data_IF_799782948643
#
_entry.id   IF_799782948643
#
_cell.length_a   1.000
_cell.length_b   1.000
_cell.length_c   1.000
_cell.angle_alpha   90.00
_cell.angle_beta   90.00
_cell.angle_gamma   90.00
#
_symmetry.space_group_name_H-M   'P 1'
#
loop_
_entity.id
_entity.type
_entity.pdbx_description
1 polymer ?
#
# COMPACT_ATOMS: atom_id res chain seq x y z
N UNK A 1 8.40 5.91 -23.57
CA UNK A 1 8.12 6.49 -22.70
C UNK A 1 8.55 5.64 -21.72
N UNK A 2 9.65 5.42 -21.01
CA UNK A 2 10.97 4.89 -20.21
C UNK A 2 10.25 4.19 -19.10
N UNK A 3 9.62 2.87 -18.97
CA UNK A 3 8.41 2.68 -17.24
C UNK A 3 8.96 1.90 -17.01
N UNK A 4 10.92 2.05 -16.62
CA UNK A 4 11.84 0.83 -16.03
C UNK A 4 12.71 1.91 -14.59
N UNK A 5 12.01 2.38 -13.93
CA UNK A 5 12.76 2.69 -12.22
C UNK A 5 11.40 2.08 -11.54
N UNK A 6 11.20 0.96 -11.61
CA UNK A 6 10.56 -0.18 -10.36
C UNK A 6 10.98 -1.00 -9.79
N UNK A 7 11.58 -1.31 -8.61
CA UNK A 7 11.72 -2.42 -7.92
C UNK A 7 11.77 -3.41 -8.55
N UNK A 8 12.35 -4.45 -8.82
CA UNK A 8 12.40 -5.85 -9.69
C UNK A 8 11.47 -6.86 -9.00
N UNK A 9 11.40 -6.55 -7.51
CA UNK A 9 10.70 -7.62 -6.20
C UNK A 9 9.67 -7.06 -5.99
N UNK A 10 8.91 -5.72 -6.47
CA UNK A 10 7.62 -5.48 -5.51
C UNK A 10 6.67 -5.13 -6.74
N UNK A 11 5.94 -5.80 -6.96
CA UNK A 11 4.63 -5.92 -8.06
C UNK A 11 3.89 -4.46 -7.39
N UNK A 12 3.63 -3.78 -8.02
CA UNK A 12 2.35 -2.35 -7.66
C UNK A 12 1.12 -2.86 -7.24
N UNK A 13 0.87 -2.99 -6.10
CA UNK A 13 -0.57 -2.76 -5.82
C UNK A 13 -1.29 -1.83 -6.12
N UNK A 14 -3.03 -1.77 -5.98
CA UNK A 14 -3.75 -0.29 -5.66
C UNK A 14 -3.84 -0.25 -4.81
N UNK A 15 -4.11 1.18 -3.87
CA UNK A 15 -4.66 1.19 -2.35
C UNK A 15 -6.33 0.72 -2.40
N UNK A 16 -6.71 0.93 -3.45
CA UNK A 16 -8.42 0.02 -3.55
C UNK A 16 -8.18 -1.38 -3.02
N UNK A 17 -7.35 -2.36 -3.91
CA UNK A 17 -6.83 -3.65 -3.24
C UNK A 17 -6.53 -4.06 -2.32
N UNK A 18 -5.89 -3.13 -1.54
CA UNK A 18 -5.21 -3.61 -0.43
C UNK A 18 -5.72 -3.18 0.70
N UNK A 19 -6.84 -1.86 0.54
CA UNK A 19 -7.72 -2.07 1.42
C UNK A 19 -8.89 -2.97 1.41
N UNK A 20 -9.03 -3.06 0.25
CA UNK A 20 -9.87 -4.72 0.23
C UNK A 20 -9.49 -5.79 1.09
N UNK A 21 -8.17 -6.10 0.94
CA UNK A 21 -7.48 -6.86 1.61
C UNK A 21 -7.67 -7.25 2.63
N UNK A 22 -7.22 -5.61 3.82
CA UNK A 22 -7.27 -5.50 4.86
C UNK A 22 -8.37 -5.81 5.40
N UNK A 23 -9.80 -5.59 4.79
CA UNK A 23 -10.71 -6.03 4.99
C UNK A 23 -11.29 -7.07 5.20
N UNK A 24 -10.77 -8.19 4.71
CA UNK A 24 -11.31 -9.41 4.18
C UNK A 24 -10.68 -10.18 5.26
N UNK A 25 -9.56 -9.56 5.62
CA UNK A 25 -8.34 -10.39 6.58
C UNK A 25 -8.98 -10.97 7.76
N UNK A 26 -9.03 -11.99 8.02
CA UNK A 26 -9.80 -12.35 9.45
C UNK A 26 -9.09 -12.17 10.40
N UNK A 27 -8.03 -12.06 10.56
CA UNK A 27 -6.63 -11.45 11.92
C UNK A 27 -6.51 -10.44 11.68
N UNK A 28 -7.24 -9.20 10.60
CA UNK A 28 -7.36 -7.80 11.41
C UNK A 28 -9.06 -7.39 10.73
N UNK A 29 -10.20 -8.77 11.68
CA UNK A 29 -11.98 -8.11 11.44
C UNK A 29 -11.68 -7.29 12.43
N UNK A 30 -11.39 -7.07 13.72
CA UNK A 30 -11.38 -5.25 13.97
C UNK A 30 -10.62 -4.24 14.27
N UNK A 31 -9.76 -4.23 12.71
CA UNK A 31 -9.07 -2.99 12.55
C UNK A 31 -9.66 -2.54 11.37
N UNK A 32 -9.14 -1.71 10.97
CA UNK A 32 -10.06 -0.50 9.86
C UNK A 32 -8.65 0.03 9.71
N UNK A 33 -8.60 0.80 7.91
CA UNK A 33 -7.65 1.21 7.16
C UNK A 33 -7.71 2.70 7.72
N UNK A 34 -6.64 3.79 8.42
CA UNK A 34 -6.67 4.69 8.49
C UNK A 34 -6.25 5.79 7.37
N UNK A 35 -5.60 6.67 7.72
CA UNK A 35 -4.77 7.53 7.00
C UNK A 35 -3.26 7.00 5.46
N UNK A 36 -3.68 7.43 4.69
CA UNK A 36 -2.66 7.27 3.61
C UNK A 36 -1.87 8.46 3.40
N UNK A 37 -0.44 7.79 3.16
CA UNK A 37 0.75 8.73 3.27
C UNK A 37 1.78 8.36 1.81
N UNK A 38 1.62 9.72 0.93
CA UNK A 38 2.78 9.32 -0.01
C UNK A 38 4.32 9.70 0.42
N UNK A 39 4.84 8.77 0.58
CA UNK A 39 6.40 8.49 0.90
C UNK A 39 7.38 8.54 -0.12
N UNK A 40 8.07 9.73 -0.45
CA UNK A 40 9.16 9.65 -1.73
C UNK A 40 10.31 9.75 -0.96
N UNK A 41 11.31 8.53 -1.23
CA UNK A 41 12.91 8.97 -0.65
C UNK A 41 13.47 7.93 -2.06
N UNK A 42 14.82 9.17 -2.00
CA UNK A 42 15.59 8.77 -3.69
C UNK A 42 14.49 8.79 -4.93
N UNK A 43 15.06 7.43 -5.01
CA UNK A 43 14.15 7.11 -6.29
C UNK A 43 12.39 6.42 -6.70
N UNK A 44 12.51 6.14 -5.03
CA UNK A 44 11.38 5.18 -4.59
C UNK A 44 10.31 6.25 -4.20
N UNK A 45 8.98 5.77 -4.60
CA UNK A 45 7.82 6.47 -4.03
C UNK A 45 7.13 5.38 -3.52
N UNK A 46 6.49 5.30 -2.68
CA UNK A 46 5.51 4.44 -1.89
C UNK A 46 4.11 4.89 -1.49
N UNK A 47 3.49 4.48 -1.10
CA UNK A 47 2.17 4.98 -0.60
C UNK A 47 1.69 3.86 0.88
N UNK A 48 2.11 4.61 2.10
CA UNK A 48 1.81 4.20 3.11
C UNK A 48 0.32 3.87 3.71
N UNK A 49 0.04 2.80 3.94
CA UNK A 49 -1.51 2.42 4.59
C UNK A 49 -1.43 2.39 6.08
N UNK A 50 -1.98 3.31 7.13
CA UNK A 50 -2.28 3.28 8.37
C UNK A 50 -3.12 2.18 8.49
N UNK A 51 -3.33 1.37 9.71
CA UNK A 51 -4.26 0.70 10.03
C UNK A 51 -4.44 0.47 11.50
N UNK A 52 -6.02 0.45 11.99
CA UNK A 52 -6.19 1.54 13.36
C UNK A 52 -7.09 0.67 13.73
N UNK A 53 -6.99 0.09 15.16
CA UNK A 53 -8.04 -0.34 16.48
C UNK A 53 -9.09 -0.16 17.04
#
# INVERSE_FOLDING_TARGET
MDTSNRAPWIEPMSEVELRAMVRRSTGLADWRSGRTQRISSGFYTSQALEVVR
#
